data_IF_502186384985
#
_entry.id   IF_502186384985
#
_cell.length_a   1.000
_cell.length_b   1.000
_cell.length_c   1.000
_cell.angle_alpha   90.00
_cell.angle_beta   90.00
_cell.angle_gamma   90.00
#
_symmetry.space_group_name_H-M   'P 1'
#
loop_
_entity.id
_entity.type
_entity.pdbx_description
1 polymer ?
#
# COMPACT_ATOMS: atom_id res chain seq x y z
N UNK A 1 -14.59 -39.43 -4.58
CA UNK A 1 -14.94 -37.85 -4.37
C UNK A 1 -13.69 -37.34 -4.16
N UNK A 2 -13.36 -36.22 -5.38
CA UNK A 2 -12.27 -35.28 -5.12
C UNK A 2 -12.58 -34.43 -4.09
N UNK A 3 -11.21 -33.76 -3.55
CA UNK A 3 -11.71 -32.64 -2.37
C UNK A 3 -11.30 -31.53 -2.62
N UNK A 4 -11.66 -30.43 -2.12
CA UNK A 4 -11.90 -29.18 -1.56
C UNK A 4 -11.49 -28.03 -2.71
N UNK A 5 -12.05 -27.41 -2.54
CA UNK A 5 -12.20 -25.60 -3.50
C UNK A 5 -10.46 -25.34 -2.97
N UNK A 6 -9.81 -24.61 -3.75
CA UNK A 6 -8.81 -23.19 -4.06
C UNK A 6 -9.01 -22.64 -2.43
N UNK A 7 -8.15 -23.40 -1.35
CA UNK A 7 -7.59 -22.14 -0.50
C UNK A 7 -7.40 -20.80 -0.96
N UNK A 8 -8.24 -19.83 -1.03
CA UNK A 8 -7.80 -18.50 -0.91
C UNK A 8 -7.01 -18.19 0.25
N UNK A 9 -5.72 -17.83 -0.27
CA UNK A 9 -4.68 -17.06 0.77
C UNK A 9 -5.54 -15.98 1.21
N UNK A 10 -5.76 -15.69 2.50
CA UNK A 10 -6.53 -14.37 3.15
C UNK A 10 -5.40 -13.57 3.32
N UNK A 11 -5.41 -12.40 3.48
CA UNK A 11 -4.48 -11.14 3.72
C UNK A 11 -5.45 -10.94 5.56
N UNK A 12 -4.24 -11.20 6.43
CA UNK A 12 -4.73 -10.54 7.56
C UNK A 12 -3.78 -9.04 7.63
N UNK A 13 -4.68 -8.22 8.02
CA UNK A 13 -3.39 -6.46 8.22
C UNK A 13 -3.75 -6.21 9.40
N UNK A 14 -3.06 -6.06 10.72
CA UNK A 14 -2.90 -4.81 11.70
C UNK A 14 -2.12 -4.02 11.88
N UNK A 15 -3.20 -2.95 11.83
CA UNK A 15 -2.20 -1.51 11.42
C UNK A 15 -2.71 -0.58 12.97
N UNK A 16 -1.38 -0.31 13.76
CA UNK A 16 -1.60 0.79 14.99
C UNK A 16 -1.33 2.30 14.34
N UNK A 17 -2.11 3.01 14.43
CA UNK A 17 -1.96 5.09 14.24
C UNK A 17 -0.53 5.22 15.01
N UNK A 18 -0.09 5.67 14.34
CA UNK A 18 1.23 6.54 14.84
C UNK A 18 0.75 8.24 15.00
N UNK A 19 1.01 8.71 16.39
CA UNK A 19 1.07 9.99 16.50
C UNK A 19 1.51 10.74 15.80
N UNK A 20 1.35 12.05 15.10
CA UNK A 20 1.89 13.26 14.77
C UNK A 20 1.52 14.57 14.69
N UNK A 21 2.19 15.06 15.98
CA UNK A 21 1.61 16.47 16.80
C UNK A 21 1.68 17.48 15.68
N UNK A 22 2.57 17.23 14.47
CA UNK A 22 2.84 18.30 13.40
C UNK A 22 1.19 18.39 12.64
N UNK A 23 0.79 17.29 12.48
CA UNK A 23 -0.81 17.19 11.42
C UNK A 23 -1.88 17.76 12.24
N UNK A 24 -2.42 18.40 11.51
CA UNK A 24 -4.02 18.40 12.17
C UNK A 24 -4.71 17.43 12.72
N UNK A 25 -4.62 16.68 12.17
CA UNK A 25 -5.53 15.33 12.69
C UNK A 25 -4.63 14.39 14.25
N UNK A 26 -3.31 15.30 14.13
CA UNK A 26 -2.70 14.01 15.41
C UNK A 26 -2.18 13.20 15.19
N UNK A 27 -2.47 12.54 13.44
CA UNK A 27 -1.50 11.12 13.14
C UNK A 27 -0.70 11.28 11.77
N UNK A 28 0.32 10.67 12.01
CA UNK A 28 1.17 10.48 11.26
C UNK A 28 0.29 10.20 9.51
N UNK A 29 0.67 10.73 8.27
CA UNK A 29 0.37 10.49 6.96
C UNK A 29 1.21 10.27 6.14
N UNK A 30 0.99 9.26 5.41
CA UNK A 30 2.01 8.43 4.07
C UNK A 30 1.93 9.65 2.74
N UNK A 31 1.26 10.58 2.98
CA UNK A 31 1.13 11.75 2.36
C UNK A 31 0.12 12.84 2.45
N UNK A 32 1.29 13.57 1.82
CA UNK A 32 0.86 15.39 2.66
C UNK A 32 0.28 15.45 4.29
N UNK A 33 -0.01 16.52 5.34
CA UNK A 33 -0.53 16.40 6.21
C UNK A 33 -1.92 16.06 6.71
N UNK A 34 -2.57 14.99 5.64
CA UNK A 34 -3.88 15.21 5.84
C UNK A 34 -5.18 15.92 6.10
N UNK A 35 -6.51 15.76 6.41
CA UNK A 35 -7.49 16.49 6.23
C UNK A 35 -7.30 17.63 7.36
N UNK A 36 -7.14 18.73 6.69
CA UNK A 36 -7.38 19.85 8.13
C UNK A 36 -8.49 19.82 8.66
N UNK A 37 -9.42 19.15 8.68
CA UNK A 37 -10.55 19.97 9.30
C UNK A 37 -11.36 18.46 9.95
N UNK A 38 -10.82 17.27 9.84
CA UNK A 38 -10.40 15.79 10.49
C UNK A 38 -10.14 15.37 12.22
N UNK A 39 -11.32 15.46 12.77
CA UNK A 39 -10.99 14.98 13.90
C UNK A 39 -10.98 13.40 14.37
N UNK A 40 -10.05 12.97 14.16
CA UNK A 40 -10.37 11.13 14.57
C UNK A 40 -10.54 10.75 15.60
N UNK A 41 -12.07 10.12 16.06
CA UNK A 41 -12.18 9.73 17.72
C UNK A 41 -12.67 8.07 17.46
N UNK A 42 -12.32 7.70 18.06
CA UNK A 42 -12.62 5.94 18.02
C UNK A 42 -13.98 5.78 17.64
N UNK A 43 -13.76 4.69 16.83
CA UNK A 43 -15.13 4.03 16.01
C UNK A 43 -15.19 5.10 14.52
N UNK A 44 -14.07 6.31 14.10
CA UNK A 44 -14.10 6.84 12.99
C UNK A 44 -13.54 5.51 11.70
N UNK A 45 -14.41 5.86 11.18
CA UNK A 45 -14.64 4.88 10.28
C UNK A 45 -13.65 4.80 8.99
N UNK A 46 -12.87 4.59 8.40
CA UNK A 46 -11.64 5.16 7.44
C UNK A 46 -11.71 3.82 6.00
N UNK A 47 -11.26 4.96 4.94
CA UNK A 47 -10.78 3.71 4.16
C UNK A 47 -8.81 4.01 4.09
N UNK A 48 -8.76 2.59 4.05
CA UNK A 48 -6.95 3.09 4.03
C UNK A 48 -6.31 2.33 2.66
N UNK A 49 -5.41 2.72 1.84
CA UNK A 49 -4.63 1.85 0.79
C UNK A 49 -3.50 1.30 1.69
N UNK A 50 -3.24 0.33 1.40
CA UNK A 50 -1.92 -0.83 1.33
C UNK A 50 -1.32 -1.14 0.16
N UNK A 51 -0.29 -0.48 0.44
CA UNK A 51 1.03 -1.15 -0.70
C UNK A 51 1.69 -2.22 -0.19
N UNK A 52 1.07 -3.41 -1.19
CA UNK A 52 1.88 -4.95 -0.87
C UNK A 52 3.23 -5.35 -1.77
N UNK A 53 3.51 -4.22 -3.19
CA UNK A 53 4.45 -4.21 -4.19
C UNK A 53 5.11 -3.04 -4.33
N UNK A 54 6.13 -2.92 -4.68
CA UNK A 54 6.65 -2.05 -4.78
C UNK A 54 7.61 -2.43 -6.43
N UNK A 55 7.67 -1.39 -7.61
CA UNK A 55 8.37 -2.19 -8.50
C UNK A 55 9.02 -0.67 -9.34
N UNK A 56 10.41 -0.94 -9.40
CA UNK A 56 10.93 0.57 -10.01
C UNK A 56 10.49 0.69 -11.48
N UNK A 57 9.98 1.52 -12.13
CA UNK A 57 9.62 1.77 -13.66
C UNK A 57 10.84 0.87 -14.35
N UNK A 58 11.90 1.43 -14.56
CA UNK A 58 13.71 0.77 -15.04
C UNK A 58 13.20 -0.75 -14.83
N UNK A 59 12.46 -1.20 -14.06
CA UNK A 59 12.63 -3.02 -14.68
C UNK A 59 12.00 -3.35 -15.85
N UNK A 60 10.91 -2.34 -16.60
CA UNK A 60 10.25 -2.63 -17.44
C UNK A 60 11.09 -2.08 -19.25
N UNK A 61 12.03 -1.43 -18.63
CA UNK A 61 12.76 -0.99 -19.65
C UNK A 61 14.24 -1.82 -19.98
N UNK A 62 14.33 -2.28 -19.13
CA UNK A 62 15.42 -4.19 -19.22
C UNK A 62 14.92 -4.62 -20.42
N UNK A 63 13.86 -5.10 -20.43
CA UNK A 63 13.27 -6.00 -21.78
C UNK A 63 13.71 -5.37 -23.30
N UNK A 64 13.47 -3.79 -23.48
CA UNK A 64 13.81 -3.45 -24.82
C UNK A 64 15.04 -3.18 -24.84
N UNK A 65 15.90 -2.79 -24.09
CA UNK A 65 17.36 -2.89 -23.70
C UNK A 65 18.03 -4.11 -24.18
N UNK A 66 17.70 -4.92 -24.21
CA UNK A 66 17.69 -6.36 -24.28
C UNK A 66 17.68 -6.80 -25.82
N UNK A 67 16.64 -6.45 -26.32
CA UNK A 67 16.23 -6.58 -27.50
C UNK A 67 16.93 -5.22 -28.60
N UNK A 68 17.19 -4.45 -28.32
CA UNK A 68 18.20 -3.30 -29.19
C UNK A 68 19.38 -3.80 -29.01
N UNK A 69 19.76 -4.53 -28.20
CA UNK A 69 21.61 -4.71 -27.61
C UNK A 69 21.73 -6.19 -28.37
N UNK A 70 21.23 -6.56 -29.02
CA UNK A 70 20.82 -8.32 -29.53
C UNK A 70 21.60 -9.01 -28.30
N UNK A 71 21.16 -8.94 -27.42
CA UNK A 71 21.35 -9.77 -26.43
C UNK A 71 20.41 -10.86 -25.93
N UNK A 72 20.27 -12.43 -26.75
CA UNK A 72 19.34 -13.36 -26.90
C UNK A 72 20.78 -14.29 -26.62
#
# INVERSE_FOLDING_TARGET
PPRRSSDKAMIEVRGQLQLDSSTPSGYEWSSSQGPSNLKISTGTTATTRVTVEEQAPITFVLPILREWSGLF
#
